data_IF_701775524298
#
_entry.id   IF_701775524298
#
_cell.length_a   1.000
_cell.length_b   1.000
_cell.length_c   1.000
_cell.angle_alpha   90.00
_cell.angle_beta   90.00
_cell.angle_gamma   90.00
#
_symmetry.space_group_name_H-M   'P 1'
#
loop_
_entity.id
_entity.type
_entity.pdbx_description
1 polymer ?
#
# COMPACT_ATOMS: atom_id res chain seq x y z
N UNK A 1 11.31 9.30 12.93
CA UNK A 1 11.54 9.12 14.22
C UNK A 1 10.13 9.04 14.80
N UNK A 2 10.65 7.76 15.96
CA UNK A 2 9.47 7.39 16.30
C UNK A 2 9.15 8.05 17.77
N UNK A 3 9.93 8.36 18.38
CA UNK A 3 10.11 9.63 19.46
C UNK A 3 8.97 10.65 19.18
N UNK A 4 9.35 11.65 17.91
CA UNK A 4 8.67 12.97 17.54
C UNK A 4 7.44 12.44 17.02
N UNK A 5 6.49 11.11 16.88
CA UNK A 5 5.37 10.72 16.71
C UNK A 5 4.88 10.19 17.71
N UNK A 6 5.03 9.98 19.25
CA UNK A 6 4.56 10.04 20.40
C UNK A 6 4.63 8.65 20.60
N UNK A 7 5.13 7.39 19.90
CA UNK A 7 5.42 6.21 19.73
C UNK A 7 6.14 5.85 20.95
N UNK A 8 7.47 6.36 21.13
CA UNK A 8 8.03 5.96 21.96
C UNK A 8 8.53 6.83 22.68
N UNK A 9 9.35 6.82 24.43
CA UNK A 9 9.23 7.66 24.99
C UNK A 9 10.86 8.36 25.39
N UNK A 10 11.16 9.30 25.75
CA UNK A 10 12.46 9.94 25.74
C UNK A 10 13.58 9.06 26.65
N UNK A 11 13.44 7.41 26.73
CA UNK A 11 14.95 6.32 26.98
C UNK A 11 14.36 5.67 25.67
N UNK A 12 13.45 5.95 24.91
CA UNK A 12 12.92 4.55 23.40
C UNK A 12 12.26 3.82 23.62
N UNK A 13 11.61 3.75 24.53
CA UNK A 13 10.67 2.33 25.35
C UNK A 13 9.45 2.36 24.77
N UNK A 14 8.25 1.79 24.07
CA UNK A 14 7.15 1.70 24.11
C UNK A 14 6.67 2.10 24.48
N UNK A 15 5.60 3.79 23.99
CA UNK A 15 4.15 4.41 24.95
C UNK A 15 3.17 3.14 25.34
N UNK A 16 3.05 2.77 26.41
CA UNK A 16 1.80 1.90 26.53
C UNK A 16 0.43 2.23 25.46
N UNK A 17 -0.46 1.14 25.08
CA UNK A 17 -1.48 1.44 24.51
C UNK A 17 -2.26 1.75 25.26
N UNK A 18 -2.72 1.94 26.35
CA UNK A 18 -3.82 2.48 26.66
C UNK A 18 -3.49 4.30 26.62
N UNK A 19 -2.35 5.08 26.93
CA UNK A 19 -1.63 6.21 26.53
C UNK A 19 -1.67 6.45 25.44
N UNK A 20 -1.59 5.38 23.75
CA UNK A 20 -1.47 5.71 22.68
C UNK A 20 -2.91 6.08 22.27
N UNK A 21 -3.95 5.24 23.28
CA UNK A 21 -5.68 4.98 22.86
C UNK A 21 -5.96 6.24 22.83
N UNK A 22 -5.52 7.38 24.40
CA UNK A 22 -6.38 8.68 25.08
C UNK A 22 -5.44 9.45 23.81
N UNK A 23 -4.18 9.55 23.55
CA UNK A 23 -3.84 10.42 22.69
C UNK A 23 -4.37 10.86 21.22
N UNK A 24 -4.48 9.73 20.61
CA UNK A 24 -5.36 9.57 19.54
C UNK A 24 -7.00 10.07 19.93
N UNK A 25 -7.82 9.67 20.38
CA UNK A 25 -8.95 10.70 21.06
C UNK A 25 -8.89 12.12 20.87
N UNK A 26 -7.85 12.20 21.68
CA UNK A 26 -7.60 14.06 21.59
C UNK A 26 -7.57 14.29 20.26
N UNK A 27 -6.49 13.89 19.40
CA UNK A 27 -6.26 14.42 18.15
C UNK A 27 -7.63 14.36 17.29
N UNK A 28 -8.32 13.36 17.50
CA UNK A 28 -9.27 13.03 16.56
C UNK A 28 -10.90 14.31 16.86
N UNK A 29 -10.78 14.76 18.80
CA UNK A 29 -11.10 15.40 19.15
C UNK A 29 -11.19 16.74 18.61
N UNK A 30 -9.85 16.89 18.17
CA UNK A 30 -9.16 18.48 18.18
C UNK A 30 -9.75 18.71 16.43
N UNK A 31 -9.18 17.71 15.68
CA UNK A 31 -9.55 17.86 14.53
C UNK A 31 -10.97 17.97 14.08
N UNK A 32 -11.39 18.92 14.56
CA UNK A 32 -12.43 20.08 14.37
C UNK A 32 -12.21 20.14 13.05
N UNK A 33 -14.01 20.03 11.82
CA UNK A 33 -13.67 19.56 10.47
C UNK A 33 -13.54 20.90 10.06
N UNK A 34 -12.46 21.67 9.57
CA UNK A 34 -11.56 21.97 8.68
C UNK A 34 -11.24 21.44 7.59
N UNK A 35 -11.25 21.98 6.33
CA UNK A 35 -11.02 20.65 5.33
C UNK A 35 -9.74 19.81 5.68
N UNK A 36 -10.26 18.48 6.26
CA UNK A 36 -9.66 17.81 5.96
C UNK A 36 -8.12 17.56 5.11
N UNK A 37 -7.08 16.98 4.85
CA UNK A 37 -6.15 16.48 4.03
C UNK A 37 -7.42 16.48 2.87
N UNK A 38 -7.45 17.18 1.57
CA UNK A 38 -8.44 16.91 0.71
C UNK A 38 -7.39 15.58 0.10
N UNK A 39 -7.91 14.24 0.38
CA UNK A 39 -7.45 13.74 -0.52
C UNK A 39 -7.39 14.19 -1.78
N UNK A 40 -5.97 14.29 -2.57
CA UNK A 40 -6.10 15.05 -3.63
C UNK A 40 -6.83 14.85 -5.30
N UNK A 41 -8.18 15.61 -5.53
CA UNK A 41 -9.08 14.79 -6.06
C UNK A 41 -8.40 14.51 -7.24
N UNK A 42 -8.93 13.33 -7.21
CA UNK A 42 -8.07 12.03 -8.50
C UNK A 42 -7.36 13.08 -9.40
N UNK A 43 -6.28 13.17 -9.74
CA UNK A 43 -5.58 13.66 -10.94
C UNK A 43 -6.32 12.71 -11.85
N UNK A 44 -6.89 13.74 -12.89
CA UNK A 44 -7.78 12.52 -14.33
C UNK A 44 -6.77 11.93 -14.62
N UNK A 45 -7.53 10.04 -14.37
CA UNK A 45 -6.59 9.10 -14.28
C UNK A 45 -5.98 9.20 -15.79
N UNK A 46 -3.95 9.46 -16.21
CA UNK A 46 -3.63 9.48 -17.30
C UNK A 46 -3.69 8.13 -17.68
N UNK A 47 -4.32 7.72 -18.72
CA UNK A 47 -4.25 6.35 -19.03
C UNK A 47 -3.20 5.66 -19.05
N UNK A 48 -3.19 4.48 -18.10
CA UNK A 48 -1.72 4.44 -17.27
C UNK A 48 -1.57 3.17 -18.41
N UNK A 49 -0.08 3.54 -19.11
CA UNK A 49 -0.25 2.51 -20.21
C UNK A 49 -0.20 0.78 -20.29
N UNK A 50 -1.31 0.66 -21.02
CA UNK A 50 -1.90 -0.47 -20.60
C UNK A 50 -0.88 -1.67 -20.88
N UNK A 51 0.11 -2.00 -20.00
CA UNK A 51 1.44 -3.16 -19.94
C UNK A 51 0.68 -4.13 -20.37
N UNK A 52 0.63 -4.73 -21.74
CA UNK A 52 -0.02 -5.40 -22.08
C UNK A 52 1.25 -6.44 -22.03
N UNK A 53 1.07 -7.80 -20.71
CA UNK A 53 1.76 -8.90 -20.60
C UNK A 53 1.39 -9.32 -21.47
N UNK A 54 2.68 -10.38 -21.57
CA UNK A 54 2.55 -11.74 -22.71
C UNK A 54 1.36 -12.52 -22.19
N UNK A 55 0.68 -13.37 -23.36
CA UNK A 55 -0.51 -13.96 -23.55
C UNK A 55 -0.55 -15.24 -22.87
N UNK A 56 -1.06 -15.67 -22.05
CA UNK A 56 -1.03 -16.80 -21.30
C UNK A 56 -1.55 -17.91 -21.61
N UNK A 57 -0.74 -18.98 -21.98
CA UNK A 57 -1.30 -19.96 -22.92
C UNK A 57 -2.43 -20.80 -22.13
N UNK A 58 -2.72 -20.65 -20.73
CA UNK A 58 -3.79 -21.53 -19.97
C UNK A 58 -4.85 -20.48 -20.09
N UNK A 59 -4.59 -19.51 -19.92
CA UNK A 59 -6.26 -18.64 -19.36
C UNK A 59 -6.55 -17.54 -20.78
N UNK A 60 -5.41 -17.38 -21.17
CA UNK A 60 -5.63 -16.31 -22.43
C UNK A 60 -5.24 -14.76 -21.87
N UNK A 61 -5.15 -14.48 -20.48
CA UNK A 61 -4.84 -13.41 -20.04
C UNK A 61 -3.83 -12.91 -20.39
N UNK A 62 -3.54 -11.31 -20.55
CA UNK A 62 -2.09 -10.81 -21.24
C UNK A 62 -1.44 -10.43 -19.99
N UNK A 63 -1.24 -11.64 -18.44
CA UNK A 63 -1.02 -11.20 -17.68
C UNK A 63 0.35 -11.98 -16.82
N UNK A 64 1.22 -12.58 -18.08
CA UNK A 64 2.05 -12.89 -17.98
C UNK A 64 3.60 -12.39 -17.48
N UNK A 65 4.01 -12.51 -16.68
CA UNK A 65 4.92 -11.69 -16.19
C UNK A 65 6.73 -12.82 -15.33
N UNK A 66 7.30 -12.24 -15.96
CA UNK A 66 8.85 -12.99 -15.38
C UNK A 66 8.96 -12.65 -13.60
N UNK A 67 8.96 -13.41 -13.11
CA UNK A 67 9.19 -13.27 -11.47
C UNK A 67 10.05 -14.55 -11.01
N UNK A 68 11.15 -13.89 -10.61
CA UNK A 68 11.97 -15.19 -9.98
C UNK A 68 12.97 -15.75 -10.84
N UNK A 69 13.06 -15.50 -12.35
CA UNK A 69 13.78 -16.25 -13.24
C UNK A 69 12.51 -17.26 -13.70
N UNK A 70 11.23 -17.11 -13.68
CA UNK A 70 10.51 -18.09 -13.95
C UNK A 70 9.26 -17.39 -14.76
N UNK A 71 8.33 -17.63 -15.74
CA UNK A 71 7.27 -17.21 -15.94
C UNK A 71 6.09 -17.18 -15.85
N UNK A 72 5.74 -16.54 -14.74
CA UNK A 72 4.25 -16.93 -13.80
C UNK A 72 2.87 -15.56 -14.31
N UNK A 73 1.61 -16.20 -14.72
CA UNK A 73 0.38 -15.38 -14.95
C UNK A 73 0.09 -14.74 -13.39
N UNK A 74 -0.62 -13.77 -13.47
CA UNK A 74 -0.77 -13.06 -12.46
C UNK A 74 -2.33 -13.11 -12.52
N UNK A 75 -3.41 -13.89 -13.39
CA UNK A 75 -4.57 -13.79 -12.93
C UNK A 75 -5.08 -15.84 -13.20
N UNK A 76 -4.32 -16.69 -13.33
CA UNK A 76 -4.49 -18.18 -13.14
C UNK A 76 -3.10 -18.92 -12.21
N UNK A 77 -2.33 -18.26 -11.62
CA UNK A 77 -0.91 -18.22 -11.78
C UNK A 77 -0.30 -20.06 -11.90
N UNK A 78 -0.52 -19.87 -13.44
CA UNK A 78 0.43 -20.77 -14.17
C UNK A 78 1.99 -20.48 -14.24
N UNK A 79 2.52 -21.32 -14.11
CA UNK A 79 4.10 -21.15 -14.04
C UNK A 79 4.87 -21.80 -15.36
N UNK A 80 5.19 -21.23 -16.28
CA UNK A 80 6.03 -21.79 -17.53
C UNK A 80 7.56 -21.76 -17.40
N UNK A 81 8.40 -21.51 -18.24
CA UNK A 81 9.90 -21.98 -18.39
C UNK A 81 10.74 -20.76 -17.47
N UNK A 82 11.56 -21.54 -16.46
CA UNK A 82 12.24 -20.94 -15.57
C UNK A 82 13.73 -21.05 -16.55
N UNK A 83 14.39 -19.79 -16.19
CA UNK A 83 15.54 -19.70 -17.07
C UNK A 83 16.67 -18.81 -16.38
#
# INVERSE_FOLDING_TARGET
MLIRRGFLDEQGNQVPVDALARGFERRMHDAMPGPGPRLQAETPAEPLPVLNGAKCPECGALALRKVDGCSRCASCHYVGECG
#
